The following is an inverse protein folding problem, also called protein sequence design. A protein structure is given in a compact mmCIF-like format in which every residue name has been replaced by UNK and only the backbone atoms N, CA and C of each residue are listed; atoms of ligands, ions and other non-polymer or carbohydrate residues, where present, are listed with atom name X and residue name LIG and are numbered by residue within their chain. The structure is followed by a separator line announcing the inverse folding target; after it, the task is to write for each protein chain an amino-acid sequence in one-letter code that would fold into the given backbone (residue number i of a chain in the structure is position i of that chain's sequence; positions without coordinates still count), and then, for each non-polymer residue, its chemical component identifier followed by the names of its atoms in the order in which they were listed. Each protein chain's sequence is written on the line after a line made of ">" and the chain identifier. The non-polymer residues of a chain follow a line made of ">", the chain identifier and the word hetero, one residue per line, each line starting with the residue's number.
data_IF_532071270565
#
_entry.id   IF_532071270565
#
_cell.length_a   1.000
_cell.length_b   1.000
_cell.length_c   1.000
_cell.angle_alpha   90.00
_cell.angle_beta   90.00
_cell.angle_gamma   90.00
#
_symmetry.space_group_name_H-M   'P 1'
#
loop_
_entity.id
_entity.type
_entity.pdbx_description
1 polymer ?
#
# COMPACT_ATOMS: atom_id res chain seq x y z
N UNK A 1 -7.08 -1.25 26.37
CA UNK A 1 -5.46 -0.94 26.71
C UNK A 1 -5.28 -0.49 24.99
N UNK A 2 -5.69 0.71 24.87
CA UNK A 2 -5.90 0.93 23.22
C UNK A 2 -4.19 1.61 22.56
N UNK A 3 -3.67 0.93 22.04
CA UNK A 3 -2.44 1.73 21.08
C UNK A 3 -2.54 2.20 19.85
N UNK A 4 -2.06 3.77 20.17
CA UNK A 4 -2.12 4.24 18.82
C UNK A 4 -0.80 4.11 17.95
N UNK A 5 -0.78 3.76 16.93
CA UNK A 5 0.56 3.28 15.97
C UNK A 5 0.46 4.58 15.02
N UNK A 6 1.69 5.14 14.87
CA UNK A 6 1.80 6.17 13.40
C UNK A 6 2.50 5.65 12.60
N UNK A 7 2.47 5.32 11.65
CA UNK A 7 2.95 4.73 10.41
C UNK A 7 3.37 5.84 9.46
N UNK A 8 4.44 6.52 9.45
CA UNK A 8 5.43 7.61 8.34
C UNK A 8 5.63 6.58 6.78
N UNK A 9 5.07 7.28 5.42
CA UNK A 9 5.38 6.68 4.25
C UNK A 9 6.67 7.09 4.47
N UNK A 10 7.94 5.95 3.80
CA UNK A 10 9.34 6.12 3.44
C UNK A 10 9.55 6.77 1.80
N UNK A 11 10.41 7.44 1.92
CA UNK A 11 10.99 8.25 0.49
C UNK A 11 10.99 7.70 -0.37
N UNK A 12 9.59 7.37 -1.51
CA UNK A 12 9.51 6.75 -2.62
C UNK A 12 9.55 7.68 -3.84
N UNK A 13 10.92 7.46 -4.87
CA UNK A 13 11.05 8.01 -5.72
C UNK A 13 9.98 8.27 -6.64
N UNK A 14 9.41 8.81 -8.07
CA UNK A 14 8.57 8.71 -8.57
C UNK A 14 8.42 7.45 -9.57
N UNK A 15 9.47 7.04 -10.00
CA UNK A 15 10.23 6.07 -10.89
C UNK A 15 9.48 4.74 -10.19
N UNK A 16 9.95 4.24 -8.60
CA UNK A 16 9.08 3.44 -7.87
C UNK A 16 8.02 3.23 -7.41
N UNK A 17 7.36 4.67 -7.64
CA UNK A 17 5.92 5.06 -7.29
C UNK A 17 4.98 4.52 -8.58
N UNK A 18 5.70 4.63 -9.69
CA UNK A 18 5.05 4.47 -10.90
C UNK A 18 5.30 2.80 -10.98
N UNK A 19 6.07 2.39 -10.65
CA UNK A 19 5.96 0.78 -11.43
C UNK A 19 5.24 0.18 -9.79
N UNK A 20 5.53 0.32 -8.69
CA UNK A 20 4.34 0.14 -7.84
C UNK A 20 3.09 0.09 -7.68
N UNK A 21 2.70 1.19 -8.69
CA UNK A 21 0.97 1.40 -9.05
C UNK A 21 0.41 0.33 -10.15
N UNK A 22 1.63 0.08 -11.09
CA UNK A 22 1.25 -0.57 -12.09
C UNK A 22 1.38 -2.16 -12.05
N UNK A 23 2.01 -2.55 -11.11
CA UNK A 23 2.30 -3.96 -10.37
C UNK A 23 1.43 -4.12 -9.87
N UNK A 24 0.39 -3.37 -9.34
CA UNK A 24 -0.67 -3.42 -7.89
C UNK A 24 -1.90 -3.13 -9.07
N UNK A 25 -2.18 -2.74 -10.08
CA UNK A 25 -3.04 -2.34 -11.06
C UNK A 25 -3.33 -3.99 -11.90
N UNK A 26 -2.09 -4.44 -12.57
CA UNK A 26 -2.02 -5.13 -13.19
C UNK A 26 -2.19 -6.65 -12.38
N UNK A 27 -1.60 -7.04 -11.57
CA UNK A 27 -1.29 -8.40 -10.70
C UNK A 27 -1.57 -8.25 -9.27
N UNK A 28 -2.48 -7.91 -8.76
CA UNK A 28 -3.06 -7.93 -7.55
C UNK A 28 -2.90 -9.01 -6.81
N UNK A 29 -3.10 -9.74 -7.09
CA UNK A 29 -3.42 -11.42 -6.40
C UNK A 29 -1.76 -11.77 -5.65
N UNK A 30 -0.71 -10.63 -5.98
CA UNK A 30 0.36 -10.98 -6.01
C UNK A 30 1.20 -10.10 -5.32
N UNK A 31 0.39 -8.75 -5.30
CA UNK A 31 1.22 -7.85 -4.52
C UNK A 31 0.56 -7.80 -2.96
N UNK A 32 1.83 -7.94 -2.16
CA UNK A 32 1.76 -8.32 -1.07
C UNK A 32 1.18 -7.08 -0.13
N UNK A 33 -0.01 -6.71 0.51
CA UNK A 33 -0.35 -5.26 0.69
C UNK A 33 -1.12 -5.52 2.12
N UNK A 34 -0.25 -6.11 2.91
CA UNK A 34 -0.42 -6.15 4.39
C UNK A 34 -1.07 -4.74 5.39
N UNK A 35 -0.52 -3.69 4.44
CA UNK A 35 -1.51 -2.40 5.03
C UNK A 35 -2.91 -1.95 4.23
N UNK A 36 -2.75 -2.54 3.32
CA UNK A 36 -4.26 -2.25 3.16
C UNK A 36 -5.41 -3.02 3.68
N UNK A 37 -4.97 -4.30 4.11
CA UNK A 37 -6.03 -4.96 5.34
C UNK A 37 -6.42 -4.05 6.10
N UNK A 38 -5.81 -3.02 6.79
CA UNK A 38 -5.97 -2.19 7.78
C UNK A 38 -7.00 -0.75 7.43
N UNK A 39 -6.37 -0.48 5.73
CA UNK A 39 -7.36 1.18 5.38
C UNK A 39 -8.17 -0.16 4.80
N UNK A 40 -9.79 0.44 5.02
CA UNK A 40 -10.57 -0.08 4.15
C UNK A 40 -10.63 0.26 2.43
N UNK A 41 -11.11 -0.66 1.86
CA UNK A 41 -10.60 -0.40 0.34
C UNK A 41 -10.29 0.71 -0.28
N UNK A 42 -9.45 0.92 -0.73
CA UNK A 42 -9.21 1.78 -2.22
C UNK A 42 -10.21 1.16 -3.59
N UNK A 43 -10.79 0.52 -3.70
CA UNK A 43 -11.38 -0.43 -4.51
C UNK A 43 -12.80 -0.93 -4.58
N UNK A 44 -13.79 -0.60 -3.64
CA UNK A 44 -15.46 -0.72 -3.65
C UNK A 44 -15.88 0.46 -4.31
#
# INVERSE_FOLDING_TARGET
>A
MDRLIFVYNANSGGINTALDIAHKLLSPSTYRCNLCRLTHDTFT
#
